data_IF_780684479603
#
_entry.id   IF_780684479603
#
_cell.length_a   1.000
_cell.length_b   1.000
_cell.length_c   1.000
_cell.angle_alpha   90.00
_cell.angle_beta   90.00
_cell.angle_gamma   90.00
#
_symmetry.space_group_name_H-M   'P 1'
#
loop_
_entity.id
_entity.type
_entity.pdbx_description
1 polymer ?
#
# COMPACT_ATOMS: atom_id res chain seq x y z
N UNK A 1 -56.15 9.42 -24.71
CA UNK A 1 -54.93 10.38 -25.17
C UNK A 1 -53.64 10.42 -23.59
N UNK A 2 -54.46 10.46 -22.71
CA UNK A 2 -53.90 11.60 -21.22
C UNK A 2 -52.48 10.58 -21.02
N UNK A 3 -51.94 9.20 -21.24
CA UNK A 3 -51.03 8.24 -20.74
C UNK A 3 -49.88 8.54 -21.03
N UNK A 4 -50.50 8.94 -22.50
CA UNK A 4 -48.78 9.17 -23.08
C UNK A 4 -47.99 10.08 -22.28
N UNK A 5 -48.48 11.81 -22.44
CA UNK A 5 -48.00 12.18 -21.71
C UNK A 5 -47.18 12.47 -20.72
N UNK A 6 -47.80 11.35 -19.51
CA UNK A 6 -47.59 11.04 -18.74
C UNK A 6 -45.81 10.18 -18.64
N UNK A 7 -46.03 9.34 -19.54
CA UNK A 7 -44.90 8.10 -19.83
C UNK A 7 -43.64 9.07 -20.18
N UNK A 8 -43.91 10.16 -21.13
CA UNK A 8 -43.04 10.75 -21.58
C UNK A 8 -42.58 11.43 -20.63
N UNK A 9 -42.85 12.35 -19.91
CA UNK A 9 -42.77 12.86 -18.52
C UNK A 9 -41.65 11.63 -17.51
N UNK A 10 -42.60 10.68 -17.26
CA UNK A 10 -41.90 10.02 -16.41
C UNK A 10 -40.25 9.77 -17.31
N UNK A 11 -40.25 9.00 -18.42
CA UNK A 11 -39.37 8.57 -19.22
C UNK A 11 -38.27 9.50 -19.12
N UNK A 12 -38.40 10.74 -19.58
CA UNK A 12 -37.53 12.21 -19.32
C UNK A 12 -37.11 12.40 -18.05
N UNK A 13 -37.69 12.21 -17.29
CA UNK A 13 -37.47 12.70 -15.56
C UNK A 13 -36.43 10.89 -15.25
N UNK A 14 -36.59 9.94 -15.33
CA UNK A 14 -36.04 8.83 -15.76
C UNK A 14 -34.55 9.29 -15.94
N UNK A 15 -34.26 9.44 -17.51
CA UNK A 15 -32.81 9.96 -18.10
C UNK A 15 -32.48 10.63 -17.57
N UNK A 16 -32.96 11.80 -16.93
CA UNK A 16 -32.27 12.82 -16.36
C UNK A 16 -31.48 12.73 -14.78
N UNK A 17 -32.32 11.49 -14.12
CA UNK A 17 -31.88 10.91 -13.00
C UNK A 17 -30.83 10.08 -13.15
N UNK A 18 -30.62 9.01 -14.30
CA UNK A 18 -29.83 8.30 -14.71
C UNK A 18 -28.53 9.28 -14.97
N UNK A 19 -28.86 9.80 -16.10
CA UNK A 19 -27.30 11.08 -16.20
C UNK A 19 -26.91 11.44 -14.76
N UNK A 20 -27.95 12.36 -14.01
CA UNK A 20 -27.13 13.31 -12.81
C UNK A 20 -27.05 12.07 -12.30
N UNK A 21 -27.20 10.74 -11.95
CA UNK A 21 -26.60 9.43 -10.79
C UNK A 21 -25.48 9.04 -11.32
N UNK A 22 -24.94 9.08 -12.58
CA UNK A 22 -23.64 8.78 -12.93
C UNK A 22 -22.78 9.67 -13.13
N UNK A 23 -23.25 10.94 -13.61
CA UNK A 23 -21.91 12.72 -12.88
C UNK A 23 -22.05 12.07 -11.25
N UNK A 24 -22.60 12.10 -9.99
CA UNK A 24 -22.93 12.14 -9.11
C UNK A 24 -21.95 11.18 -8.64
N UNK A 25 -21.99 9.75 -9.13
CA UNK A 25 -21.11 8.78 -8.84
C UNK A 25 -19.17 9.16 -9.30
N UNK A 26 -19.28 9.59 -10.16
CA UNK A 26 -18.04 10.04 -10.98
C UNK A 26 -17.30 11.13 -9.68
N UNK A 27 -18.42 12.06 -9.75
CA UNK A 27 -17.90 12.86 -8.18
C UNK A 27 -18.02 12.49 -6.89
N UNK A 28 -18.49 11.94 -6.70
CA UNK A 28 -18.36 11.20 -5.24
C UNK A 28 -17.20 9.87 -5.60
N UNK A 29 -16.65 9.37 -6.42
CA UNK A 29 -15.49 8.73 -6.33
C UNK A 29 -14.21 8.94 -6.07
N UNK A 30 -13.66 9.91 -6.32
CA UNK A 30 -12.52 10.10 -5.95
C UNK A 30 -12.76 10.73 -3.87
N UNK A 31 -13.89 10.59 -3.10
CA UNK A 31 -14.49 10.93 -1.80
C UNK A 31 -14.71 9.70 -0.96
N UNK A 32 -14.62 8.59 -1.92
CA UNK A 32 -15.28 7.37 -1.81
C UNK A 32 -12.91 6.62 -1.52
N UNK A 33 -12.85 6.97 -2.66
CA UNK A 33 -11.22 6.57 -2.78
C UNK A 33 -10.62 6.79 -1.63
N UNK A 34 -10.55 8.54 -1.15
CA UNK A 34 -10.03 9.12 -0.19
C UNK A 34 -10.48 8.60 1.20
N UNK A 35 -11.61 7.92 1.55
CA UNK A 35 -12.56 7.41 2.72
C UNK A 35 -11.62 6.33 3.05
N UNK A 36 -11.32 5.17 1.47
CA UNK A 36 -10.94 4.18 1.61
C UNK A 36 -9.63 4.20 2.18
N UNK A 37 -8.65 4.88 1.10
CA UNK A 37 -7.41 5.11 1.79
C UNK A 37 -7.40 5.53 3.00
N UNK A 38 -8.00 6.37 3.50
CA UNK A 38 -7.55 6.38 4.94
C UNK A 38 -7.78 5.65 6.07
N UNK A 39 -8.85 5.03 5.69
CA UNK A 39 -8.63 3.55 6.82
C UNK A 39 -7.48 2.42 6.69
N UNK A 40 -6.67 3.08 5.11
CA UNK A 40 -5.41 1.29 4.68
C UNK A 40 -4.34 1.54 5.82
N UNK A 41 -3.65 0.57 5.78
CA UNK A 41 -2.44 0.72 6.43
C UNK A 41 -1.18 1.28 5.99
N UNK A 42 -0.70 2.65 6.40
CA UNK A 42 0.81 3.07 5.77
C UNK A 42 1.05 2.91 4.51
N UNK A 43 1.40 1.74 4.33
CA UNK A 43 2.63 0.43 3.84
C UNK A 43 1.49 0.53 2.64
N UNK A 44 0.17 0.49 2.59
CA UNK A 44 -0.73 0.13 1.68
C UNK A 44 -0.77 1.33 0.94
N UNK A 45 -0.68 2.31 1.52
CA UNK A 45 -1.30 3.66 0.49
C UNK A 45 -0.23 3.65 -0.66
N UNK A 46 1.12 3.55 -0.41
CA UNK A 46 2.05 3.39 -1.57
C UNK A 46 1.55 2.45 -2.78
N UNK A 47 0.56 1.53 -2.89
CA UNK A 47 0.95 0.05 -3.66
C UNK A 47 0.67 -0.04 -4.40
N UNK A 48 0.95 -0.71 -5.58
CA UNK A 48 0.45 -0.46 -6.87
C UNK A 48 0.21 -2.20 -7.26
N UNK A 49 -1.22 -2.53 -8.20
CA UNK A 49 -2.01 -1.18 -8.73
C UNK A 49 -2.80 -0.86 -7.16
N UNK A 50 -3.42 0.30 -7.02
CA UNK A 50 -4.18 0.86 -6.28
C UNK A 50 -5.54 0.03 -5.70
N UNK A 51 -5.53 0.07 -4.47
CA UNK A 51 -6.67 -0.72 -4.06
C UNK A 51 -7.76 -0.09 -3.77
N UNK A 52 -9.69 -0.17 -4.05
CA UNK A 52 -9.90 0.62 -3.53
C UNK A 52 -10.37 0.28 -2.03
N UNK A 53 -10.55 -0.97 -1.55
CA UNK A 53 -10.51 -1.02 -0.20
C UNK A 53 -9.60 -1.70 0.28
N UNK A 54 -9.78 -0.99 2.45
CA UNK A 54 -8.80 -1.40 3.06
C UNK A 54 -8.59 -3.45 2.96
N UNK A 55 -7.38 -3.47 2.84
CA UNK A 55 -7.29 -4.73 3.52
C UNK A 55 -6.15 -5.00 4.00
N UNK A 56 -5.60 -6.03 5.12
CA UNK A 56 -4.57 -6.10 5.66
C UNK A 56 -4.49 -8.00 5.45
N UNK A 57 -2.94 -8.16 5.25
CA UNK A 57 -2.63 -9.57 5.41
C UNK A 57 -2.63 -10.01 6.90
N UNK A 58 -3.15 -11.40 6.55
CA UNK A 58 -3.54 -12.42 7.85
C UNK A 58 -2.28 -13.00 8.27
N UNK A 59 -1.99 -13.00 9.68
CA UNK A 59 -0.66 -13.77 10.18
C UNK A 59 -1.21 -14.80 11.23
N UNK A 60 -0.53 -15.51 11.79
CA UNK A 60 -0.23 -17.05 12.62
C UNK A 60 0.39 -16.91 13.51
N UNK A 61 0.38 -17.36 14.36
CA UNK A 61 1.10 -17.72 15.83
C UNK A 61 1.42 -19.42 15.87
N UNK A 62 0.88 -19.77 15.21
CA UNK A 62 0.50 -21.45 15.16
C UNK A 62 1.82 -22.02 15.13
N UNK A 63 2.95 -21.51 14.61
CA UNK A 63 4.49 -21.82 14.51
C UNK A 63 5.29 -21.67 15.90
N UNK A 64 4.30 -20.46 16.88
CA UNK A 64 5.18 -20.74 18.20
C UNK A 64 6.64 -19.17 18.09
N UNK A 65 6.67 -18.67 17.20
CA UNK A 65 7.77 -18.08 16.89
C UNK A 65 7.27 -16.15 18.23
N UNK A 66 8.34 -15.60 18.36
CA UNK A 66 7.71 -14.37 19.29
C UNK A 66 6.99 -13.51 17.96
N UNK A 67 7.17 -13.33 17.09
CA UNK A 67 6.38 -12.87 15.93
C UNK A 67 5.51 -13.43 14.85
N UNK A 68 4.26 -12.91 14.91
CA UNK A 68 2.70 -13.16 13.98
C UNK A 68 3.77 -12.95 12.46
N UNK A 69 3.54 -14.08 11.98
CA UNK A 69 4.23 -15.02 10.77
C UNK A 69 3.09 -14.31 9.72
N UNK A 70 3.34 -13.56 8.69
CA UNK A 70 1.97 -13.59 7.49
C UNK A 70 1.96 -15.04 6.26
N UNK A 71 0.60 -14.58 6.02
CA UNK A 71 0.13 -15.91 5.88
C UNK A 71 -0.55 -15.90 4.15
N UNK A 72 0.16 -17.05 3.35
CA UNK A 72 0.08 -16.67 1.48
C UNK A 72 -0.37 -17.87 1.57
N UNK A 73 -0.96 -17.70 0.13
CA UNK A 73 -1.40 -18.94 -0.19
C UNK A 73 -0.65 -19.66 -1.19
N UNK A 74 -0.26 -21.04 -0.75
CA UNK A 74 0.86 -21.84 -2.03
C UNK A 74 -0.44 -22.82 -2.47
N UNK A 75 0.43 -23.02 -3.73
CA UNK A 75 -0.47 -24.32 -4.20
C UNK A 75 0.47 -25.48 -4.18
N UNK A 76 -0.61 -26.77 -3.66
CA UNK A 76 -0.07 -28.05 -3.82
C UNK A 76 -0.72 -28.93 -4.09
N UNK A 77 -0.27 -29.95 -5.48
CA UNK A 77 -1.44 -30.66 -6.05
C UNK A 77 -2.35 -30.08 -6.30
N UNK A 78 -2.24 -28.80 -6.95
CA UNK A 78 -4.12 -27.88 -7.63
C UNK A 78 -4.35 -27.65 -6.50
N UNK A 79 -4.26 -27.71 -5.42
CA UNK A 79 -5.40 -26.77 -4.06
C UNK A 79 -4.40 -25.65 -3.53
N UNK A 80 -5.29 -24.71 -3.51
CA UNK A 80 -4.93 -23.42 -2.81
C UNK A 80 -4.69 -23.98 -1.02
N UNK A 81 -3.57 -23.68 -0.55
CA UNK A 81 -3.27 -23.99 1.37
C UNK A 81 -3.01 -22.85 1.40
N UNK A 82 -3.02 -22.35 2.31
CA UNK A 82 -2.64 -20.97 3.68
C UNK A 82 -1.30 -21.52 4.38
N UNK A 83 -0.08 -21.06 3.88
CA UNK A 83 0.99 -21.03 4.41
C UNK A 83 1.87 -20.18 4.77
N UNK A 84 2.50 -20.20 6.44
CA UNK A 84 2.95 -18.89 6.87
C UNK A 84 4.52 -18.61 6.12
N UNK A 85 5.26 -17.70 6.39
CA UNK A 85 6.01 -17.25 5.78
C UNK A 85 7.31 -17.43 6.67
N UNK A 86 8.13 -18.17 7.32
CA UNK A 86 9.03 -18.11 8.51
C UNK A 86 10.05 -17.63 8.34
N UNK A 87 10.63 -17.92 6.38
CA UNK A 87 12.22 -17.49 6.23
C UNK A 87 12.23 -16.78 5.12
N UNK A 88 12.24 -15.13 4.40
CA UNK A 88 12.29 -14.73 3.85
C UNK A 88 13.73 -14.08 3.06
N UNK A 89 13.85 -14.22 1.90
CA UNK A 89 15.14 -13.94 0.99
C UNK A 89 15.95 -15.03 1.06
N UNK A 90 15.71 -16.22 0.93
CA UNK A 90 16.49 -16.87 1.26
C UNK A 90 17.45 -17.08 -0.34
N UNK A 91 18.93 -17.02 -0.56
CA UNK A 91 19.70 -17.48 -1.32
C UNK A 91 19.74 -18.28 -2.37
N UNK A 92 19.00 -18.55 -2.77
CA UNK A 92 18.75 -20.00 -3.87
C UNK A 92 19.29 -20.02 -5.31
N UNK A 93 20.85 -20.51 -5.24
CA UNK A 93 21.08 -20.85 -7.14
C UNK A 93 20.42 -21.44 -8.10
N UNK A 94 20.39 -21.26 -9.03
CA UNK A 94 19.82 -21.83 -9.77
C UNK A 94 20.82 -22.53 -10.62
N UNK A 95 20.79 -24.02 -11.02
CA UNK A 95 21.81 -25.24 -11.18
C UNK A 95 21.50 -25.75 -12.28
N UNK A 96 22.01 -25.98 -13.71
CA UNK A 96 22.02 -26.75 -14.74
C UNK A 96 22.91 -28.02 -14.84
N UNK A 97 22.60 -29.01 -15.23
CA UNK A 97 22.99 -30.38 -15.54
C UNK A 97 24.18 -29.77 -16.78
N UNK A 98 25.43 -29.57 -16.82
CA UNK A 98 25.97 -29.26 -17.92
C UNK A 98 25.88 -30.25 -19.18
N UNK A 99 25.44 -31.46 -18.88
CA UNK A 99 24.89 -32.59 -19.84
C UNK A 99 23.71 -32.71 -20.57
N UNK A 100 22.99 -32.46 -19.78
CA UNK A 100 21.44 -31.74 -20.25
C UNK A 100 21.25 -30.52 -19.75
N UNK A 101 21.07 -29.68 -19.88
CA UNK A 101 21.26 -27.92 -19.56
C UNK A 101 19.37 -27.98 -19.18
N UNK A 102 18.42 -28.19 -19.71
CA UNK A 102 17.00 -28.99 -19.58
C UNK A 102 16.80 -29.07 -18.20
N UNK A 103 18.14 -29.89 -17.64
CA UNK A 103 17.52 -30.38 -15.77
C UNK A 103 18.20 -29.44 -15.11
N UNK A 104 17.63 -28.52 -14.60
CA UNK A 104 17.77 -28.04 -13.31
C UNK A 104 17.29 -27.99 -12.34
N UNK A 105 18.66 -27.16 -11.08
CA UNK A 105 18.09 -27.80 -9.36
C UNK A 105 17.79 -26.31 -8.76
N UNK A 106 17.03 -26.38 -7.58
CA UNK A 106 17.16 -24.81 -7.08
C UNK A 106 17.46 -25.55 -5.86
N UNK A 107 18.82 -24.88 -5.71
CA UNK A 107 19.46 -25.37 -4.11
C UNK A 107 19.69 -24.05 -3.00
N UNK A 108 19.50 -24.53 -1.82
CA UNK A 108 20.24 -22.84 -1.77
C UNK A 108 21.82 -22.69 -1.13
N UNK A 109 22.27 -21.73 -1.77
CA UNK A 109 23.96 -21.63 -2.03
C UNK A 109 24.64 -21.83 -0.94
N UNK A 110 24.23 -21.76 0.54
CA UNK A 110 25.11 -22.57 1.30
C UNK A 110 25.25 -23.68 1.37
N UNK A 111 24.26 -24.79 0.32
CA UNK A 111 24.38 -25.85 0.59
C UNK A 111 25.46 -26.36 -0.34
N UNK A 112 25.57 -25.13 -1.72
CA UNK A 112 25.91 -26.19 -2.80
C UNK A 112 27.75 -25.46 -2.70
N UNK A 113 28.57 -26.92 -2.72
CA UNK A 113 30.03 -26.47 -2.57
C UNK A 113 30.89 -26.30 -4.26
N UNK A 114 31.71 -25.26 -3.83
CA UNK A 114 32.08 -24.99 -5.62
C UNK A 114 33.50 -26.38 -5.96
N UNK A 115 33.65 -26.73 -7.02
CA UNK A 115 34.59 -27.87 -7.73
C UNK A 115 35.24 -27.14 -7.98
N UNK A 116 36.80 -27.46 -7.55
CA UNK A 116 38.08 -26.94 -7.34
C UNK A 116 38.25 -26.31 -6.43
N UNK A 117 37.20 -26.22 -5.60
CA UNK A 117 37.83 -24.97 -4.67
C UNK A 117 37.28 -23.27 -4.98
N UNK A 118 37.37 -22.33 -4.01
CA UNK A 118 36.69 -20.85 -4.17
C UNK A 118 38.13 -20.08 -4.98
N UNK A 119 39.22 -20.52 -5.28
CA UNK A 119 40.44 -20.11 -5.98
C UNK A 119 40.29 -20.48 -7.44
N UNK A 120 40.13 -21.39 -7.12
CA UNK A 120 39.77 -22.09 -8.91
C UNK A 120 38.98 -22.81 -9.38
N UNK A 121 37.81 -22.23 -9.34
CA UNK A 121 36.45 -22.87 -9.35
C UNK A 121 36.72 -23.62 -10.84
N UNK A 122 36.07 -24.75 -10.97
CA UNK A 122 36.35 -25.60 -12.14
C UNK A 122 34.63 -24.52 -13.13
N UNK A 123 34.61 -24.48 -14.33
CA UNK A 123 33.64 -23.85 -15.27
C UNK A 123 33.57 -25.16 -16.10
N UNK A 124 31.67 -24.98 -16.16
CA UNK A 124 30.98 -25.55 -17.44
C UNK A 124 31.03 -24.48 -18.70
N UNK A 125 30.87 -25.09 -19.51
CA UNK A 125 30.39 -24.89 -21.32
C UNK A 125 28.98 -25.49 -21.37
N UNK A 126 28.19 -24.17 -20.94
CA UNK A 126 26.57 -24.84 -21.74
C UNK A 126 26.16 -23.81 -22.80
N UNK A 127 25.95 -24.28 -23.66
CA UNK A 127 25.11 -23.20 -24.94
C UNK A 127 26.56 -22.38 -25.53
N UNK A 128 27.96 -22.47 -24.85
CA UNK A 128 28.83 -21.26 -25.26
C UNK A 128 29.61 -20.55 -24.62
N UNK A 129 28.63 -19.97 -23.87
CA UNK A 129 28.60 -19.81 -22.45
C UNK A 129 29.29 -19.89 -21.23
N UNK A 130 30.30 -19.76 -20.14
CA UNK A 130 30.92 -20.42 -19.03
C UNK A 130 30.70 -20.05 -17.89
N UNK A 131 29.76 -21.15 -17.24
CA UNK A 131 29.24 -20.78 -16.13
C UNK A 131 30.20 -22.14 -14.98
N UNK A 132 30.56 -21.11 -13.45
CA UNK A 132 30.71 -21.86 -12.43
C UNK A 132 30.23 -23.12 -11.85
N UNK A 133 31.33 -24.30 -11.89
CA UNK A 133 30.59 -25.78 -11.43
C UNK A 133 30.79 -26.21 -9.65
N UNK A 134 29.60 -26.38 -9.53
CA UNK A 134 29.05 -26.42 -7.88
C UNK A 134 28.96 -27.88 -7.63
N UNK A 135 29.04 -28.64 -6.83
CA UNK A 135 28.10 -29.99 -6.05
C UNK A 135 27.46 -29.60 -5.08
N UNK A 136 26.14 -30.27 -5.80
CA UNK A 136 25.23 -30.45 -4.98
C UNK A 136 24.74 -31.66 -4.41
N UNK A 137 24.11 -31.62 -2.98
CA UNK A 137 23.20 -33.58 -2.97
C UNK A 137 21.80 -33.42 -2.98
N UNK A 138 21.40 -34.04 -4.14
CA UNK A 138 20.14 -33.77 -4.53
C UNK A 138 19.75 -35.89 -4.14
N UNK A 139 18.73 -35.57 -3.76
CA UNK A 139 18.39 -37.24 -3.09
C UNK A 139 19.55 -38.35 -2.65
N UNK A 140 20.56 -37.34 -1.98
CA UNK A 140 21.77 -38.67 -1.60
C UNK A 140 22.49 -38.86 -2.56
N UNK A 141 22.60 -37.96 -3.44
CA UNK A 141 23.47 -38.04 -5.23
C UNK A 141 24.36 -37.12 -4.51
N UNK A 142 25.76 -36.79 -5.19
CA UNK A 142 26.27 -35.73 -5.48
C UNK A 142 26.46 -35.65 -6.76
N UNK A 143 25.98 -34.53 -7.17
CA UNK A 143 25.75 -33.64 -8.77
C UNK A 143 26.51 -32.81 -8.89
N UNK A 144 27.50 -32.52 -9.86
CA UNK A 144 28.22 -31.87 -10.79
C UNK A 144 27.37 -31.09 -11.51
N UNK A 145 26.89 -29.78 -11.03
CA UNK A 145 25.80 -28.46 -11.66
C UNK A 145 26.88 -27.34 -11.83
N UNK A 146 25.95 -26.86 -13.00
CA UNK A 146 26.48 -25.24 -13.58
C UNK A 146 25.93 -24.74 -12.60
N UNK A 147 26.40 -23.70 -11.79
CA UNK A 147 25.03 -22.11 -11.74
C UNK A 147 24.98 -21.05 -12.46
N UNK A 148 23.75 -21.76 -13.32
CA UNK A 148 23.13 -20.23 -14.73
C UNK A 148 22.46 -19.49 -13.92
N UNK A 149 22.50 -19.31 -12.54
CA UNK A 149 21.57 -17.98 -11.85
C UNK A 149 21.31 -18.01 -10.53
N UNK A 150 20.79 -16.69 -9.78
CA UNK A 150 20.23 -16.97 -9.04
C UNK A 150 19.03 -15.80 -8.15
N UNK A 151 17.76 -16.56 -7.71
CA UNK A 151 17.50 -16.09 -7.11
C UNK A 151 16.87 -16.46 -5.35
N UNK A 152 15.43 -15.09 -5.27
CA UNK A 152 15.18 -14.79 -3.70
C UNK A 152 13.62 -15.72 -3.56
N UNK A 153 14.06 -17.26 -2.98
CA UNK A 153 12.67 -17.51 -2.13
C UNK A 153 12.36 -17.37 -1.02
N UNK A 154 11.23 -17.26 -0.07
CA UNK A 154 11.13 -17.81 0.45
C UNK A 154 10.61 -19.19 1.29
N UNK A 155 10.74 -19.34 2.58
CA UNK A 155 10.21 -20.91 3.30
C UNK A 155 8.99 -20.57 3.57
N UNK A 156 7.79 -21.26 3.12
CA UNK A 156 6.37 -21.06 3.43
C UNK A 156 6.17 -22.37 4.26
N UNK A 157 6.05 -22.48 5.59
CA UNK A 157 5.56 -23.84 6.24
C UNK A 157 4.30 -23.83 6.33
N UNK A 158 3.45 -24.88 6.69
CA UNK A 158 1.49 -24.96 6.62
C UNK A 158 2.19 -25.04 8.61
N UNK A 159 1.10 -24.43 8.87
CA UNK A 159 0.48 -23.75 10.43
C UNK A 159 -0.21 -24.98 10.55
N UNK A 160 -0.52 -25.81 10.28
CA UNK A 160 -1.37 -27.16 11.18
C UNK A 160 -0.71 -28.20 10.79
N UNK A 161 0.79 -27.93 10.42
CA UNK A 161 1.65 -29.89 9.93
C UNK A 161 2.55 -28.84 9.54
N UNK A 162 3.81 -28.64 10.43
CA UNK A 162 5.37 -28.18 10.26
C UNK A 162 6.17 -29.03 9.74
N UNK A 163 5.86 -30.83 9.20
CA UNK A 163 6.61 -30.80 8.56
C UNK A 163 6.74 -30.39 7.16
N UNK A 164 5.42 -30.07 6.30
CA UNK A 164 5.43 -29.45 5.14
C UNK A 164 6.17 -28.11 4.77
N UNK A 165 6.93 -27.93 4.26
CA UNK A 165 7.51 -26.77 3.76
C UNK A 165 7.68 -26.32 2.02
N UNK A 166 7.83 -25.29 1.56
CA UNK A 166 7.38 -25.08 0.27
C UNK A 166 8.57 -23.74 0.23
N UNK A 167 9.52 -24.09 -0.57
CA UNK A 167 10.24 -22.48 -1.66
C UNK A 167 9.45 -22.32 -2.66
N UNK A 168 8.96 -20.82 -2.15
CA UNK A 168 8.47 -20.12 -3.47
C UNK A 168 8.94 -18.43 -3.17
N UNK A 169 8.81 -17.69 -4.42
CA UNK A 169 8.96 -16.55 -4.45
C UNK A 169 8.12 -15.66 -3.81
N UNK A 170 8.46 -14.71 -2.60
CA UNK A 170 7.28 -14.52 -2.18
C UNK A 170 6.84 -12.84 -2.86
N UNK A 171 8.11 -12.55 -3.45
CA UNK A 171 7.07 -11.15 -4.60
C UNK A 171 5.99 -11.79 -5.45
N UNK A 172 6.30 -12.80 -5.59
CA UNK A 172 5.04 -13.73 -6.53
C UNK A 172 4.05 -14.00 -5.61
N UNK A 173 3.89 -14.57 -5.09
CA UNK A 173 3.02 -15.35 -3.77
C UNK A 173 1.37 -14.29 -3.41
N UNK A 174 0.36 -14.75 -3.57
CA UNK A 174 -0.24 -13.97 -3.24
C UNK A 174 -0.79 -14.13 -1.40
N UNK A 175 -0.94 -12.87 -0.72
CA UNK A 175 -0.88 -13.16 0.58
C UNK A 175 -2.52 -13.19 0.90
N UNK A 176 -2.89 -14.09 2.27
CA UNK A 176 -4.36 -14.30 2.30
C UNK A 176 -4.15 -12.57 3.60
N UNK A 177 -5.59 -12.58 2.81
CA UNK A 177 -5.80 -10.67 3.09
C UNK A 177 -7.66 -11.03 4.32
N UNK A 178 -7.63 -10.03 4.66
CA UNK A 178 -9.31 -10.00 5.29
C UNK A 178 -9.16 -8.30 5.05
N UNK A 179 -10.62 -8.52 4.38
CA UNK A 179 -11.17 -6.36 4.67
C UNK A 179 -10.77 -6.01 6.21
N UNK A 180 -10.35 -4.87 6.17
CA UNK A 180 -10.05 -4.36 7.78
C UNK A 180 -10.33 -2.43 7.65
N UNK A 181 -10.40 -2.41 8.74
CA UNK A 181 -10.52 -0.56 8.95
C UNK A 181 -9.21 -0.01 9.72
N UNK A 182 -8.49 1.00 9.78
CA UNK A 182 -7.24 1.50 10.41
C UNK A 182 -8.43 2.81 10.84
N UNK A 183 -9.25 3.38 11.77
CA UNK A 183 -9.78 4.42 12.16
C UNK A 183 -8.56 5.46 13.10
N UNK A 184 -7.86 4.70 13.45
CA UNK A 184 -6.37 5.02 14.40
C UNK A 184 -5.61 6.11 13.76
N UNK A 185 -5.95 5.93 12.84
CA UNK A 185 -4.81 6.70 11.71
C UNK A 185 -5.44 7.94 11.53
N UNK A 186 -6.60 8.70 12.06
CA UNK A 186 -6.74 9.84 12.25
C UNK A 186 -6.06 10.39 13.27
N UNK A 187 -5.78 9.69 14.72
CA UNK A 187 -5.28 9.92 16.08
C UNK A 187 -3.98 10.15 15.65
N UNK A 188 -3.42 9.04 14.95
CA UNK A 188 -2.08 9.33 14.91
C UNK A 188 -1.33 10.51 13.90
N UNK A 189 -2.41 10.82 13.24
CA UNK A 189 -1.94 12.29 12.63
C UNK A 189 -2.00 13.49 12.84
N UNK A 190 -3.37 13.42 13.98
CA UNK A 190 -3.52 14.70 14.92
C UNK A 190 -2.07 14.58 15.86
N UNK A 191 -1.69 13.55 16.27
CA UNK A 191 -0.17 13.43 17.50
C UNK A 191 1.23 13.79 16.66
N UNK A 192 1.21 13.10 14.99
CA UNK A 192 2.31 13.68 14.19
C UNK A 192 2.65 14.99 14.14
N UNK A 193 3.88 15.36 14.47
CA UNK A 193 3.94 16.89 14.21
C UNK A 193 4.00 17.99 15.09
N UNK A 194 3.46 17.31 16.33
CA UNK A 194 2.41 18.56 16.90
C UNK A 194 1.61 19.10 16.20
N UNK A 195 0.53 18.53 15.34
CA UNK A 195 -0.59 19.46 14.53
C UNK A 195 -1.49 19.51 15.31
N UNK A 196 -1.85 18.95 16.70
CA UNK A 196 -2.97 19.69 17.76
C UNK A 196 -2.26 21.09 18.40
N UNK A 197 -1.25 21.11 18.18
CA UNK A 197 -0.64 22.62 18.97
C UNK A 197 -1.18 24.05 17.62
N UNK A 198 -0.38 23.54 16.31
CA UNK A 198 -0.68 24.06 15.79
C UNK A 198 -2.24 24.36 14.89
N UNK A 199 -2.84 23.46 15.00
CA UNK A 199 -4.60 23.64 15.09
C UNK A 199 -4.64 24.65 15.98
N UNK A 200 -4.51 24.43 17.33
CA UNK A 200 -5.18 25.39 18.10
C UNK A 200 -4.70 26.38 18.48
N UNK A 201 -3.11 26.98 17.90
CA UNK A 201 -2.55 28.15 17.91
C UNK A 201 -3.52 28.98 16.71
N UNK A 202 -4.12 28.58 15.59
CA UNK A 202 -4.23 28.70 14.36
C UNK A 202 -5.96 29.28 15.06
N UNK A 203 -6.11 28.47 15.56
CA UNK A 203 -7.98 28.70 15.82
C UNK A 203 -7.83 29.84 17.27
N UNK A 204 -6.56 29.91 17.68
CA UNK A 204 -7.13 31.16 18.83
C UNK A 204 -6.18 32.63 18.08
N UNK A 205 -5.51 32.54 17.11
CA UNK A 205 -4.43 33.52 16.45
C UNK A 205 -6.33 33.79 15.80
N UNK A 206 -6.28 33.27 14.95
CA UNK A 206 -7.73 33.75 13.78
C UNK A 206 -9.21 34.38 14.55
N UNK A 207 -9.31 33.55 15.73
CA UNK A 207 -10.44 34.11 16.71
C UNK A 207 -10.21 35.44 17.18
N UNK A 208 -9.13 35.33 17.59
CA UNK A 208 -8.45 37.15 18.39
C UNK A 208 -8.51 37.65 17.22
N UNK A 209 -8.03 37.45 15.96
CA UNK A 209 -8.32 38.65 14.62
C UNK A 209 -9.32 38.89 14.29
N UNK A 210 -10.31 37.94 14.38
CA UNK A 210 -11.59 38.67 13.98
C UNK A 210 -12.31 39.42 14.80
N UNK A 211 -12.29 39.05 16.18
CA UNK A 211 -12.62 39.70 17.38
C UNK A 211 -12.05 41.17 17.40
N UNK A 212 -11.03 41.10 17.26
CA UNK A 212 -10.38 42.50 17.27
C UNK A 212 -10.71 43.23 15.68
N UNK A 213 -10.86 42.81 14.97
CA UNK A 213 -11.35 43.41 13.42
C UNK A 213 -12.45 43.95 13.90
N UNK A 214 -14.06 42.91 14.06
CA UNK A 214 -15.48 43.30 14.41
C UNK A 214 -15.77 44.36 14.96
N UNK A 215 -14.80 44.27 16.50
CA UNK A 215 -14.63 45.05 17.25
C UNK A 215 -14.74 46.59 16.96
N UNK A 216 -13.50 46.71 16.30
CA UNK A 216 -12.59 47.84 15.38
C UNK A 216 -13.72 48.33 14.77
N UNK A 217 -13.61 47.80 13.71
CA UNK A 217 -14.89 48.21 13.12
C UNK A 217 -16.26 48.42 12.97
N UNK A 218 -17.21 47.84 14.01
CA UNK A 218 -18.11 48.07 14.64
C UNK A 218 -18.12 49.51 15.13
N UNK A 219 -16.88 49.59 16.11
CA UNK A 219 -17.35 51.12 16.85
C UNK A 219 -16.64 52.18 15.85
N UNK A 220 -15.46 51.99 14.55
CA UNK A 220 -15.52 53.01 14.15
C UNK A 220 -16.46 53.52 12.98
N UNK A 221 -17.41 52.06 12.84
CA UNK A 221 -18.19 52.57 11.71
C UNK A 221 -19.30 53.49 12.43
N UNK A 222 -19.58 52.84 13.75
CA UNK A 222 -20.81 53.70 14.80
C UNK A 222 -20.49 55.12 15.00
N UNK A 223 -18.91 55.22 14.99
CA UNK A 223 -18.85 57.07 15.31
C UNK A 223 -18.69 57.91 13.99
N UNK A 224 -18.96 57.52 12.88
CA UNK A 224 -18.71 58.10 11.82
C UNK A 224 -20.13 58.15 11.79
N UNK A 225 -21.04 56.68 11.76
CA UNK A 225 -22.86 57.30 11.50
C UNK A 225 -23.72 57.97 12.42
N UNK A 226 -22.98 57.67 13.39
CA UNK A 226 -23.93 58.40 14.82
C UNK A 226 -23.20 59.70 15.36
N UNK A 227 -21.63 59.65 15.51
CA UNK A 227 -21.30 60.82 16.43
C UNK A 227 -21.49 62.48 15.22
N UNK A 228 -21.09 63.23 16.30
CA UNK A 228 -20.83 64.30 15.44
C UNK A 228 -19.42 65.29 16.06
N UNK A 229 -17.98 65.00 15.45
CA UNK A 229 -17.03 65.41 15.84
C UNK A 229 -15.53 66.39 14.64
N UNK A 230 -15.52 67.24 15.13
CA UNK A 230 -14.75 68.01 14.41
C UNK A 230 -14.06 67.50 13.93
N UNK A 231 -13.79 67.22 12.36
CA UNK A 231 -12.50 67.28 11.20
C UNK A 231 -13.08 65.47 11.21
N UNK A 232 -14.58 65.18 11.34
CA UNK A 232 -15.18 63.52 10.53
C UNK A 232 -15.04 64.02 8.81
N UNK A 233 -15.35 64.74 8.37
CA UNK A 233 -15.46 64.66 7.07
C UNK A 233 -14.07 64.57 6.05
N UNK A 234 -13.27 65.54 6.64
CA UNK A 234 -11.91 65.03 5.97
C UNK A 234 -11.27 63.96 6.83
N UNK A 235 -11.54 63.14 7.73
CA UNK A 235 -11.08 61.55 7.50
C UNK A 235 -12.17 60.88 6.79
N UNK A 236 -13.36 60.86 6.72
CA UNK A 236 -13.93 60.52 5.84
C UNK A 236 -13.65 60.20 4.59
N UNK A 237 -13.21 61.45 3.59
CA UNK A 237 -12.65 61.60 2.15
C UNK A 237 -11.50 61.13 2.44
N UNK A 238 -10.26 61.08 3.31
CA UNK A 238 -9.31 60.57 3.19
C UNK A 238 -9.36 59.10 3.62
N UNK A 239 -10.08 58.44 4.06
CA UNK A 239 -11.05 57.08 3.96
C UNK A 239 -11.52 56.13 3.07
N UNK A 240 -12.28 57.19 2.04
CA UNK A 240 -12.59 56.61 0.70
C UNK A 240 -12.18 56.69 -0.32
N UNK A 241 -10.81 57.51 0.02
CA UNK A 241 -9.40 57.80 -1.63
C UNK A 241 -8.51 56.87 -0.91
N UNK A 242 -8.30 55.98 -0.14
CA UNK A 242 -7.30 54.93 0.33
C UNK A 242 -8.03 53.55 0.18
#
# INVERSE_FOLDING_TARGET
MLSSYRLLITIRNLAVYIVLGVIAFFMLFPFIYMLTTSLKEPKDSFRYPPRLLPREGLTTDALGGDEPLPLYYVTIDGQEREFALVQSNIRVGIYANPNDPTETYEVDVTEATPVGGFVNQEMATIDGEEYPLYEITVDGQTLQVAQVGQTALGRFVDPNDPAVEVLQNVRLSRPVERLTAHPENYRDVVALQNMDRSLSNTILVTLGVVLGTLTTSVLGGYAFARLRFPGRDALFVLYLGT
#
